data_IF_616906155020
#
_entry.id   IF_616906155020
#
_cell.length_a   1.000
_cell.length_b   1.000
_cell.length_c   1.000
_cell.angle_alpha   90.00
_cell.angle_beta   90.00
_cell.angle_gamma   90.00
#
_symmetry.space_group_name_H-M   'P 1'
#
loop_
_entity.id
_entity.type
_entity.pdbx_description
1 polymer ?
#
# COMPACT_ATOMS: atom_id res chain seq x y z
N UNK A 1 -1.37 3.19 9.71
CA UNK A 1 -2.96 3.65 10.78
C UNK A 1 -4.17 3.34 10.14
N UNK A 2 -5.04 2.53 10.61
CA UNK A 2 -6.02 2.10 10.20
C UNK A 2 -7.10 3.27 10.53
N UNK A 3 -7.87 4.08 9.74
CA UNK A 3 -9.00 4.59 10.61
C UNK A 3 -9.97 4.29 11.49
N UNK A 4 -10.30 3.23 11.49
CA UNK A 4 -10.45 2.38 12.70
C UNK A 4 -9.85 2.53 14.13
N UNK A 5 -8.65 2.43 13.86
CA UNK A 5 -8.01 2.98 15.22
C UNK A 5 -8.29 4.16 15.76
N UNK A 6 -8.31 5.31 14.74
CA UNK A 6 -8.28 6.72 15.22
C UNK A 6 -9.63 6.99 15.86
N UNK A 7 -10.83 6.52 15.20
CA UNK A 7 -12.32 6.78 15.51
C UNK A 7 -12.44 5.76 16.79
N UNK A 8 -11.66 5.00 16.87
CA UNK A 8 -12.30 4.14 18.91
C UNK A 8 -11.31 4.28 19.88
N UNK A 9 -9.96 5.26 19.33
CA UNK A 9 -9.30 5.52 19.97
C UNK A 9 -9.42 6.19 21.92
N UNK A 10 -9.22 5.39 22.67
CA UNK A 10 -8.98 5.79 24.31
C UNK A 10 -8.37 7.60 24.27
N UNK A 11 -7.70 7.94 23.30
CA UNK A 11 -6.64 8.93 23.30
C UNK A 11 -7.78 10.15 22.68
N UNK A 12 -8.22 11.40 23.23
CA UNK A 12 -8.92 12.15 22.64
C UNK A 12 -8.74 12.54 21.34
N UNK A 13 -6.98 12.90 21.72
CA UNK A 13 -6.63 13.88 20.41
C UNK A 13 -6.66 12.77 19.09
N UNK A 14 -6.07 11.31 18.78
CA UNK A 14 -6.24 10.44 18.19
C UNK A 14 -8.04 10.28 17.60
N UNK A 15 -8.53 10.36 18.52
CA UNK A 15 -9.88 10.47 18.19
C UNK A 15 -10.40 11.83 17.18
N UNK A 16 -10.30 13.05 17.72
CA UNK A 16 -9.93 14.25 16.77
C UNK A 16 -9.53 14.48 15.73
N UNK A 17 -8.37 13.74 15.37
CA UNK A 17 -7.52 13.40 14.83
C UNK A 17 -8.47 12.40 13.06
N UNK A 18 -9.03 11.47 13.79
CA UNK A 18 -9.74 10.93 12.99
C UNK A 18 -11.12 11.28 12.63
N UNK A 19 -12.01 12.18 13.62
CA UNK A 19 -12.99 12.47 12.90
C UNK A 19 -12.51 14.22 11.97
N UNK A 20 -11.44 14.56 11.99
CA UNK A 20 -10.69 15.42 10.91
C UNK A 20 -10.52 14.81 9.56
N UNK A 21 -10.16 13.52 9.72
CA UNK A 21 -9.65 12.62 8.44
C UNK A 21 -11.13 12.05 7.91
N UNK A 22 -12.01 12.01 8.77
CA UNK A 22 -13.46 11.67 8.08
C UNK A 22 -13.83 12.80 7.32
N UNK A 23 -13.88 14.22 8.04
CA UNK A 23 -14.87 15.28 7.81
C UNK A 23 -14.08 15.71 6.22
N UNK A 24 -12.70 15.65 6.51
CA UNK A 24 -12.16 15.90 4.95
C UNK A 24 -11.91 15.11 4.16
N UNK A 25 -12.93 13.41 3.88
CA UNK A 25 -12.43 12.89 3.31
C UNK A 25 -10.42 12.83 2.71
N UNK A 26 -9.72 12.47 3.52
CA UNK A 26 -8.64 12.22 3.87
C UNK A 26 -8.18 10.98 3.61
N UNK A 27 -9.13 9.82 3.19
CA UNK A 27 -8.97 8.58 2.74
C UNK A 27 -9.31 8.31 1.64
N UNK A 28 -8.74 7.01 1.16
CA UNK A 28 -9.40 6.35 -0.19
C UNK A 28 -10.12 5.06 -0.50
N UNK A 29 -11.49 4.78 -0.78
CA UNK A 29 -11.81 3.49 -0.62
C UNK A 29 -11.29 2.55 -1.58
N UNK A 30 -10.85 1.66 -1.31
CA UNK A 30 -9.95 0.29 -2.29
C UNK A 30 -10.90 0.42 -3.60
N UNK A 31 -12.41 0.40 -3.59
CA UNK A 31 -13.06 0.67 -4.95
C UNK A 31 -12.55 1.43 -5.97
N UNK A 32 -12.47 3.13 -5.34
CA UNK A 32 -12.11 3.67 -6.14
C UNK A 32 -10.54 4.17 -6.46
N UNK A 33 -9.45 3.12 -6.12
CA UNK A 33 -8.08 3.45 -6.36
C UNK A 33 -6.92 3.06 -7.41
N UNK A 34 -8.29 2.08 -8.54
CA UNK A 34 -7.75 2.11 -9.84
C UNK A 34 -7.95 3.40 -10.55
N UNK A 35 -9.22 3.65 -10.35
CA UNK A 35 -9.62 4.87 -11.39
C UNK A 35 -8.59 6.05 -11.21
N UNK A 36 -7.63 6.26 -10.61
CA UNK A 36 -6.73 7.42 -10.29
C UNK A 36 -7.68 8.86 -9.85
N UNK A 37 -9.24 8.63 -10.02
CA UNK A 37 -9.55 10.36 -9.57
C UNK A 37 -9.30 10.27 -8.08
N UNK A 38 -9.04 10.14 -7.49
CA UNK A 38 -8.52 10.86 -6.04
C UNK A 38 -6.86 11.29 -5.68
N UNK A 39 -6.11 11.08 -7.14
CA UNK A 39 -5.10 11.67 -7.49
C UNK A 39 -5.61 13.36 -8.22
N UNK A 40 -5.83 14.58 -7.28
CA UNK A 40 -6.03 15.62 -7.95
C UNK A 40 -5.04 16.38 -8.60
N UNK A 41 -4.90 17.20 -9.25
CA UNK A 41 -4.47 18.16 -9.81
C UNK A 41 -3.25 18.84 -8.81
N UNK A 42 -1.99 19.12 -9.09
CA UNK A 42 -1.24 19.91 -8.41
C UNK A 42 -1.12 18.73 -6.92
N UNK A 43 -1.32 17.63 -6.78
CA UNK A 43 -0.95 16.51 -5.64
C UNK A 43 0.17 15.48 -6.01
N UNK A 44 0.76 15.36 -5.39
CA UNK A 44 1.80 14.30 -5.14
C UNK A 44 1.04 12.74 -4.07
N UNK A 45 1.13 11.50 -4.28
CA UNK A 45 0.87 10.48 -3.98
C UNK A 45 2.40 9.76 -3.64
N UNK A 46 2.37 9.41 -2.52
CA UNK A 46 3.08 8.24 -2.06
C UNK A 46 2.69 7.40 -2.30
N UNK A 47 3.34 6.10 -2.79
CA UNK A 47 3.07 4.57 -3.04
C UNK A 47 4.17 4.07 -3.53
N UNK A 48 4.49 2.02 -3.37
CA UNK A 48 5.26 1.65 -3.62
C UNK A 48 5.49 1.93 -5.41
N UNK A 49 6.28 1.47 -5.92
CA UNK A 49 6.68 1.56 -7.65
C UNK A 49 5.90 0.72 -8.34
N UNK A 50 5.79 -0.90 -7.77
CA UNK A 50 5.42 -1.63 -8.32
C UNK A 50 3.72 -1.66 -8.33
N UNK A 51 3.08 -0.97 -7.34
CA UNK A 51 2.12 -0.44 -7.16
C UNK A 51 1.51 0.57 -7.73
N UNK A 52 2.28 1.92 -8.27
CA UNK A 52 1.93 2.50 -9.00
C UNK A 52 1.65 2.50 -10.44
N UNK A 53 3.00 1.67 -10.81
CA UNK A 53 2.91 0.50 -12.16
C UNK A 53 1.70 -0.39 -12.47
N UNK A 54 1.53 -0.78 -11.93
CA UNK A 54 0.34 -1.77 -11.88
C UNK A 54 -1.30 -1.16 -12.07
N UNK A 55 -1.27 0.01 -11.37
CA UNK A 55 -2.16 0.78 -10.97
C UNK A 55 -2.54 1.69 -12.10
N UNK A 56 -1.12 2.75 -12.75
CA UNK A 56 -1.03 3.86 -12.97
C UNK A 56 -0.36 4.22 -14.23
N UNK A 57 0.63 2.28 -14.47
CA UNK A 57 1.54 2.89 -15.92
C UNK A 57 0.78 2.77 -17.16
N UNK A 58 -0.32 2.62 -17.13
CA UNK A 58 -1.55 2.87 -19.07
C UNK A 58 -1.83 4.32 -18.51
N UNK A 59 -1.59 5.26 -17.41
CA UNK A 59 -2.42 6.76 -17.13
C UNK A 59 -1.18 7.47 -17.67
N UNK A 60 -1.98 8.18 -19.56
CA UNK A 60 -0.97 9.44 -19.78
C UNK A 60 -1.06 10.45 -19.06
N UNK A 61 -2.03 10.81 -18.16
CA UNK A 61 -2.13 11.58 -17.15
C UNK A 61 -1.49 11.79 -16.15
N UNK A 62 -1.24 11.27 -15.52
CA UNK A 62 -0.23 10.34 -14.65
C UNK A 62 1.33 10.37 -15.06
N UNK A 63 2.18 11.12 -14.09
CA UNK A 63 3.22 10.81 -14.10
C UNK A 63 4.15 10.22 -12.72
N UNK A 64 4.79 9.19 -13.06
CA UNK A 64 5.61 8.05 -11.56
C UNK A 64 6.95 8.62 -11.69
N UNK A 65 6.90 8.96 -10.68
CA UNK A 65 8.46 9.57 -10.17
C UNK A 65 9.71 8.44 -9.90
N UNK A 66 10.55 8.90 -10.63
CA UNK A 66 11.59 7.80 -10.96
C UNK A 66 12.37 8.29 -8.88
N UNK A 67 11.82 9.07 -7.91
CA UNK A 67 12.78 9.65 -6.92
C UNK A 67 11.83 8.56 -6.11
N UNK A 68 13.37 8.04 -5.20
CA UNK A 68 12.78 6.99 -4.03
C UNK A 68 12.94 7.84 -3.00
N UNK A 69 12.03 7.44 -2.14
CA UNK A 69 11.84 8.17 -0.79
C UNK A 69 12.51 6.79 0.31
N UNK A 70 12.30 5.71 0.14
CA UNK A 70 12.93 4.31 0.82
C UNK A 70 12.25 2.91 0.13
N UNK A 71 13.07 2.42 0.26
CA UNK A 71 12.83 1.15 -0.10
C UNK A 71 12.37 -0.05 1.31
N UNK A 72 11.63 -0.82 0.91
CA UNK A 72 10.79 -1.62 2.03
C UNK A 72 10.69 -2.98 0.77
N UNK A 73 11.29 -4.21 1.78
CA UNK A 73 11.03 -5.24 1.06
C UNK A 73 8.90 -5.78 1.47
N UNK A 74 8.85 -6.55 0.70
CA UNK A 74 7.66 -6.97 0.46
C UNK A 74 7.80 -9.01 1.52
N UNK A 75 6.92 -8.45 2.49
CA UNK A 75 7.10 -9.83 3.27
C UNK A 75 5.86 -10.77 3.27
N UNK A 76 5.63 -11.72 3.56
CA UNK A 76 4.55 -12.75 4.17
C UNK A 76 4.47 -12.67 5.31
N UNK A 77 3.39 -12.08 6.19
CA UNK A 77 2.98 -11.78 7.09
C UNK A 77 2.28 -13.49 7.16
N UNK A 78 2.85 -14.25 8.43
CA UNK A 78 1.57 -15.05 8.99
C UNK A 78 1.54 -15.26 10.77
N UNK A 79 0.59 -16.28 11.02
CA UNK A 79 0.40 -16.12 12.59
C UNK A 79 1.47 -16.64 13.50
N UNK A 80 1.41 -16.44 14.86
CA UNK A 80 2.56 -16.99 15.40
C UNK A 80 2.16 -18.53 15.50
N UNK A 81 1.02 -19.29 15.06
CA UNK A 81 1.12 -20.74 15.14
C UNK A 81 1.30 -21.48 13.93
N UNK A 82 1.89 -20.45 12.65
CA UNK A 82 2.23 -20.58 11.59
C UNK A 82 3.38 -22.19 11.55
N UNK A 83 3.46 -23.48 11.70
CA UNK A 83 3.90 -24.63 11.42
C UNK A 83 5.28 -24.76 10.41
N UNK A 84 5.23 -23.87 9.22
CA UNK A 84 6.39 -23.95 8.90
C UNK A 84 6.66 -22.64 7.80
N UNK A 85 7.56 -21.76 8.50
CA UNK A 85 7.91 -20.26 8.12
C UNK A 85 9.12 -21.17 6.92
N UNK A 86 10.06 -22.07 7.58
CA UNK A 86 11.31 -22.72 6.69
C UNK A 86 10.79 -22.88 5.19
N UNK A 87 9.43 -23.39 5.23
CA UNK A 87 8.99 -24.22 3.70
C UNK A 87 8.76 -23.06 2.96
N UNK A 88 7.94 -22.46 3.46
CA UNK A 88 7.73 -20.91 2.79
C UNK A 88 8.52 -20.15 2.38
N UNK A 89 9.48 -20.14 3.24
CA UNK A 89 11.28 -19.67 2.65
C UNK A 89 11.40 -20.19 1.33
N UNK A 90 11.74 -21.93 1.33
CA UNK A 90 12.29 -22.42 0.42
C UNK A 90 10.83 -21.94 -0.38
N UNK A 91 10.06 -22.34 -0.80
CA UNK A 91 9.11 -21.92 -2.36
C UNK A 91 9.42 -20.41 -2.59
N UNK A 92 9.43 -19.44 -1.77
CA UNK A 92 9.57 -18.02 -2.28
C UNK A 92 11.20 -18.12 -3.27
N UNK A 93 11.95 -18.79 -2.38
CA UNK A 93 13.65 -18.68 -3.08
C UNK A 93 13.57 -19.30 -4.14
N UNK A 94 13.02 -20.30 -4.32
CA UNK A 94 12.35 -21.41 -5.65
C UNK A 94 11.91 -20.18 -6.64
N UNK A 95 10.79 -19.86 -6.53
CA UNK A 95 10.27 -18.66 -7.26
C UNK A 95 10.95 -17.72 -7.84
N UNK A 96 11.71 -17.32 -6.63
CA UNK A 96 12.84 -16.05 -7.42
C UNK A 96 13.54 -16.24 -8.25
N UNK A 97 14.42 -17.41 -7.66
CA UNK A 97 15.40 -18.61 -8.47
C UNK A 97 15.19 -18.52 -10.09
N UNK A 98 13.73 -18.44 -10.01
CA UNK A 98 13.09 -19.39 -11.39
C UNK A 98 12.51 -18.06 -12.17
N UNK A 99 12.81 -16.25 -11.49
CA UNK A 99 12.65 -15.29 -12.28
C UNK A 99 10.97 -15.18 -12.51
N UNK A 100 9.93 -15.62 -11.43
CA UNK A 100 8.93 -15.77 -11.43
C UNK A 100 8.28 -14.28 -11.15
N UNK A 101 9.47 -13.57 -10.61
CA UNK A 101 9.38 -12.20 -9.93
C UNK A 101 9.11 -11.11 -10.81
N UNK A 102 9.43 -11.23 -11.81
CA UNK A 102 9.81 -10.14 -12.75
C UNK A 102 8.30 -10.75 -13.98
N UNK A 103 8.17 -11.69 -14.48
CA UNK A 103 7.24 -12.36 -15.38
C UNK A 103 5.28 -12.06 -14.55
N UNK A 104 4.99 -11.94 -13.19
CA UNK A 104 3.83 -11.48 -12.81
C UNK A 104 3.92 -9.94 -12.87
#
# INVERSE_FOLDING_TARGET
>A
MSLPFLLNSEDNDLKILGEIVVCNEWFVHVSKRSSGAYIKSRSVREMHRNTAKMLFGNHEDLYISEDILHVTLMDFAYGRNFFCPSKLNSIILRLSAAGLYEKL
#
